data_IF_960539507170
#
_entry.id   IF_960539507170
#
_cell.length_a   1.000
_cell.length_b   1.000
_cell.length_c   1.000
_cell.angle_alpha   90.00
_cell.angle_beta   90.00
_cell.angle_gamma   90.00
#
_symmetry.space_group_name_H-M   'P 1'
#
loop_
_entity.id
_entity.type
_entity.pdbx_description
1 polymer ?
#
# COMPACT_ATOMS: atom_id res chain seq x y z
N UNK A 1 3.20 -10.45 -37.44
CA UNK A 1 1.85 -10.23 -36.72
C UNK A 1 2.48 -11.59 -36.04
N UNK A 2 3.50 -11.48 -34.43
CA UNK A 2 3.91 -13.12 -33.95
C UNK A 2 2.50 -13.02 -32.31
N UNK A 3 1.66 -14.38 -32.81
CA UNK A 3 0.66 -14.69 -31.49
C UNK A 3 1.74 -14.52 -30.65
N UNK A 4 1.05 -13.90 -29.42
CA UNK A 4 1.31 -13.61 -28.09
C UNK A 4 0.56 -14.74 -27.32
N UNK A 5 1.28 -16.37 -26.92
CA UNK A 5 0.72 -17.30 -26.06
C UNK A 5 0.80 -17.06 -24.77
N UNK A 6 -0.26 -16.57 -24.23
CA UNK A 6 -0.55 -16.33 -22.68
C UNK A 6 -0.01 -17.50 -21.67
N UNK A 7 1.47 -17.79 -21.63
CA UNK A 7 2.04 -18.56 -20.49
C UNK A 7 1.32 -18.06 -18.97
N UNK A 8 0.91 -19.10 -18.46
CA UNK A 8 0.06 -18.87 -16.82
C UNK A 8 1.61 -19.26 -15.99
N UNK A 9 2.33 -18.15 -15.34
CA UNK A 9 3.41 -18.23 -14.98
C UNK A 9 3.46 -19.10 -13.05
N UNK A 10 4.16 -20.19 -13.13
CA UNK A 10 4.12 -20.53 -11.69
C UNK A 10 4.62 -19.40 -10.62
N UNK A 11 3.83 -19.56 -9.60
CA UNK A 11 4.07 -18.55 -8.24
C UNK A 11 5.46 -18.63 -7.91
N UNK A 12 6.65 -19.79 -8.21
CA UNK A 12 7.02 -20.08 -7.30
C UNK A 12 8.71 -19.82 -8.14
N UNK A 13 8.48 -19.23 -9.05
CA UNK A 13 9.51 -19.15 -10.16
C UNK A 13 9.61 -17.72 -10.43
N UNK A 14 8.87 -16.75 -9.78
CA UNK A 14 8.85 -15.19 -10.46
C UNK A 14 9.70 -14.25 -10.15
N UNK A 15 10.67 -14.14 -9.45
CA UNK A 15 11.68 -13.60 -9.55
C UNK A 15 12.90 -14.10 -10.83
N UNK A 16 13.00 -15.19 -11.11
CA UNK A 16 13.89 -16.19 -11.84
C UNK A 16 13.80 -15.53 -13.09
N UNK A 17 12.26 -15.50 -13.76
CA UNK A 17 11.61 -15.35 -14.89
C UNK A 17 11.66 -14.03 -14.71
N UNK A 18 11.92 -12.73 -14.26
CA UNK A 18 11.50 -11.62 -14.07
C UNK A 18 13.17 -11.27 -14.55
N UNK A 19 14.54 -11.94 -13.70
CA UNK A 19 15.40 -11.53 -14.21
C UNK A 19 15.86 -11.94 -15.51
N UNK A 20 15.52 -13.00 -15.87
CA UNK A 20 15.98 -13.83 -17.40
C UNK A 20 15.31 -12.99 -17.97
N UNK A 21 14.43 -11.90 -18.08
CA UNK A 21 13.50 -11.62 -18.99
C UNK A 21 13.78 -10.46 -18.88
N UNK A 22 14.64 -9.26 -17.89
CA UNK A 22 15.73 -8.44 -17.77
C UNK A 22 16.52 -8.37 -18.86
N UNK A 23 17.49 -9.89 -18.56
CA UNK A 23 18.47 -9.65 -19.44
C UNK A 23 17.95 -10.26 -20.96
N UNK A 24 17.20 -10.26 -21.28
CA UNK A 24 17.18 -10.81 -22.42
C UNK A 24 16.14 -9.71 -23.53
N UNK A 25 15.94 -8.57 -22.72
CA UNK A 25 14.95 -7.55 -23.29
C UNK A 25 15.72 -6.30 -22.79
N UNK A 26 15.99 -6.20 -22.22
CA UNK A 26 16.55 -4.93 -21.58
C UNK A 26 18.00 -4.47 -21.10
N UNK A 27 18.83 -4.80 -22.20
CA UNK A 27 20.19 -4.52 -22.00
C UNK A 27 20.86 -3.29 -21.36
N UNK A 28 21.88 -3.84 -20.00
CA UNK A 28 22.25 -2.38 -19.29
C UNK A 28 21.15 -2.05 -17.96
N UNK A 29 20.08 -3.20 -17.34
CA UNK A 29 19.11 -3.04 -16.53
C UNK A 29 20.00 -2.94 -15.39
N UNK A 30 20.78 -3.63 -14.87
CA UNK A 30 21.52 -3.73 -13.71
C UNK A 30 22.55 -2.08 -13.20
N UNK A 31 22.60 -1.23 -14.36
CA UNK A 31 23.38 -0.26 -14.50
C UNK A 31 22.41 0.61 -13.93
N UNK A 32 20.89 0.85 -14.60
CA UNK A 32 19.39 1.33 -14.00
C UNK A 32 19.31 1.15 -12.92
N UNK A 33 19.11 0.11 -12.44
CA UNK A 33 19.26 -0.25 -11.48
C UNK A 33 19.87 0.69 -10.09
N UNK A 34 21.32 0.10 -10.27
CA UNK A 34 22.30 0.40 -9.72
C UNK A 34 22.49 2.60 -9.34
N UNK A 35 22.28 2.74 -10.40
CA UNK A 35 22.13 4.35 -10.84
C UNK A 35 20.92 4.45 -9.77
N UNK A 36 19.39 3.90 -9.79
CA UNK A 36 18.11 3.91 -8.77
C UNK A 36 18.32 3.54 -8.10
N UNK A 37 19.09 2.76 -7.13
CA UNK A 37 19.83 2.80 -5.54
C UNK A 37 20.57 3.89 -5.44
N UNK A 38 21.32 4.31 -6.27
CA UNK A 38 22.63 5.70 -5.78
C UNK A 38 21.82 6.71 -5.72
N UNK A 39 20.87 7.01 -6.33
CA UNK A 39 19.76 8.15 -6.56
C UNK A 39 18.79 8.37 -5.29
N UNK A 40 18.30 7.25 -4.72
CA UNK A 40 17.74 6.88 -4.09
C UNK A 40 16.01 7.40 -4.25
N UNK A 41 16.00 6.60 -5.62
CA UNK A 41 14.77 6.77 -6.39
C UNK A 41 14.09 5.49 -5.47
N UNK A 42 13.19 6.72 -4.85
CA UNK A 42 11.80 5.86 -4.41
C UNK A 42 10.99 5.32 -5.00
N UNK A 43 11.20 3.44 -4.34
CA UNK A 43 10.76 2.41 -5.21
C UNK A 43 9.17 3.08 -5.65
N UNK A 44 8.98 2.20 -7.33
CA UNK A 44 7.55 2.63 -7.58
C UNK A 44 6.62 2.84 -6.14
N UNK A 45 6.18 3.71 -6.13
CA UNK A 45 5.15 4.13 -5.17
C UNK A 45 3.79 3.16 -4.82
N UNK A 46 3.45 2.64 -6.30
CA UNK A 46 1.93 2.19 -6.87
C UNK A 46 2.27 0.38 -6.58
N UNK A 47 1.89 0.18 -5.57
CA UNK A 47 0.72 -1.29 -5.44
C UNK A 47 1.21 -2.42 -4.53
N UNK A 48 2.62 -2.19 -3.86
CA UNK A 48 2.97 -3.25 -2.50
C UNK A 48 2.33 -2.51 -1.36
N UNK A 49 1.57 -2.48 -0.75
CA UNK A 49 0.99 -2.14 0.28
C UNK A 49 1.33 -3.18 1.27
N UNK A 50 1.57 -2.97 2.17
CA UNK A 50 2.18 -3.99 3.72
C UNK A 50 0.98 -4.15 3.85
N UNK A 51 0.79 -5.82 3.92
CA UNK A 51 -0.92 -6.46 4.50
C UNK A 51 -1.19 -6.42 5.62
N UNK A 52 -0.87 -5.72 6.55
CA UNK A 52 -0.76 -5.24 7.85
C UNK A 52 -1.70 -3.73 7.78
N UNK A 53 -1.09 -2.68 6.69
CA UNK A 53 -1.87 -1.83 6.37
C UNK A 53 -2.96 -1.33 5.39
N UNK A 54 -3.04 -2.69 4.50
CA UNK A 54 -4.11 -2.53 3.85
C UNK A 54 -5.32 -3.20 4.84
N UNK A 55 -5.10 -4.30 6.05
CA UNK A 55 -6.08 -4.98 7.14
C UNK A 55 -6.32 -3.70 7.81
N UNK A 56 -5.29 -2.74 8.14
CA UNK A 56 -5.63 -1.24 9.04
C UNK A 56 -6.55 -0.68 8.14
N UNK A 57 -6.48 -0.31 7.44
CA UNK A 57 -7.50 0.47 6.49
C UNK A 57 -8.92 -0.07 5.99
N UNK A 58 -8.99 -1.48 5.93
CA UNK A 58 -9.72 -2.20 5.87
C UNK A 58 -10.69 -2.09 6.86
N UNK A 59 -10.29 -2.55 8.35
CA UNK A 59 -10.94 -2.04 9.45
C UNK A 59 -11.39 -0.69 9.65
N UNK A 60 -10.93 0.37 9.30
CA UNK A 60 -10.58 1.53 9.84
C UNK A 60 -12.12 2.19 8.13
N UNK A 61 -11.92 1.58 7.38
CA UNK A 61 -13.33 1.95 6.30
C UNK A 61 -14.15 1.16 7.01
N UNK A 62 -14.37 0.11 7.45
CA UNK A 62 -15.77 -0.61 7.96
C UNK A 62 -16.36 0.76 9.41
N UNK A 63 -16.04 0.65 10.26
CA UNK A 63 -15.56 1.96 11.56
C UNK A 63 -16.66 2.65 10.70
N UNK A 64 -15.79 3.46 10.15
CA UNK A 64 -15.82 5.00 9.86
C UNK A 64 -16.70 5.34 9.10
N UNK A 65 -16.77 4.04 7.67
CA UNK A 65 -17.67 4.40 6.46
C UNK A 65 -19.40 3.92 6.93
N UNK A 66 -19.28 2.86 7.26
CA UNK A 66 -20.63 2.07 7.55
C UNK A 66 -21.04 1.83 8.91
N UNK A 67 -20.14 2.44 9.80
CA UNK A 67 -20.70 3.10 11.51
C UNK A 67 -20.74 1.56 11.79
N UNK A 68 -19.79 0.90 11.82
CA UNK A 68 -19.57 -0.30 12.35
C UNK A 68 -19.04 -0.34 13.46
N UNK A 69 -19.64 -1.44 14.65
CA UNK A 69 -19.34 -0.91 15.97
C UNK A 69 -17.85 -1.38 16.42
N UNK A 70 -17.36 -1.55 17.23
CA UNK A 70 -15.88 -1.64 18.23
C UNK A 70 -16.09 -2.66 18.61
N UNK A 71 -17.31 -2.98 19.00
CA UNK A 71 -17.45 -4.62 19.89
C UNK A 71 -17.41 -5.55 19.12
N UNK A 72 -18.08 -5.57 17.53
CA UNK A 72 -17.78 -6.40 16.06
C UNK A 72 -16.40 -6.44 16.10
N UNK A 73 -15.55 -5.44 16.17
CA UNK A 73 -14.14 -5.87 15.64
C UNK A 73 -12.96 -7.51 16.43
N UNK A 74 -13.88 -7.41 17.69
CA UNK A 74 -12.99 -8.37 18.27
C UNK A 74 -14.49 -10.19 18.85
N UNK A 75 -15.79 -9.81 17.87
CA UNK A 75 -16.36 -10.78 17.03
C UNK A 75 -16.33 -11.76 16.85
N UNK A 76 -16.02 -13.23 16.87
CA UNK A 76 -15.56 -14.24 16.77
C UNK A 76 -16.15 -14.69 15.54
N UNK A 77 -17.47 -14.52 15.07
CA UNK A 77 -18.10 -14.48 13.74
C UNK A 77 -17.76 -13.95 13.25
N UNK A 78 -17.61 -12.44 13.26
CA UNK A 78 -17.46 -11.51 12.39
C UNK A 78 -16.13 -11.39 12.23
N UNK A 79 -15.35 -11.74 12.93
CA UNK A 79 -13.77 -12.35 12.50
C UNK A 79 -13.44 -13.38 11.36
N UNK A 80 -14.46 -14.28 11.33
CA UNK A 80 -13.83 -15.67 10.63
C UNK A 80 -14.89 -14.99 9.13
N UNK A 81 -15.83 -13.83 9.53
CA UNK A 81 -16.49 -13.74 7.96
C UNK A 81 -15.87 -12.62 7.23
N UNK A 82 -14.71 -11.48 7.79
CA UNK A 82 -13.88 -10.37 7.61
C UNK A 82 -12.55 -11.07 6.48
N UNK A 83 -12.06 -10.38 5.39
CA UNK A 83 -11.01 -10.84 4.72
C UNK A 83 -9.65 -10.23 5.49
N UNK A 84 -9.98 -9.35 7.00
CA UNK A 84 -8.90 -8.41 7.39
C UNK A 84 -8.16 -9.60 8.44
N UNK A 85 -6.87 -9.31 8.41
CA UNK A 85 -6.47 -10.20 10.03
C UNK A 85 -6.90 -9.65 10.77
N UNK A 86 -7.10 -10.74 12.26
CA UNK A 86 -7.73 -10.49 13.88
C UNK A 86 -6.70 -9.10 14.06
N UNK A 87 -7.72 -8.07 14.97
CA UNK A 87 -7.18 -7.15 15.13
C UNK A 87 -7.72 -6.96 16.84
N UNK A 88 -6.93 -6.68 17.57
CA UNK A 88 -7.70 -6.35 19.00
C UNK A 88 -8.64 -5.00 18.67
N UNK A 89 -9.61 -4.71 19.23
CA UNK A 89 -10.58 -3.35 19.21
C UNK A 89 -9.30 -1.79 19.31
N UNK A 90 -8.65 -2.05 20.57
CA UNK A 90 -7.69 -1.13 21.32
C UNK A 90 -6.49 -0.67 20.35
N UNK A 91 -6.15 -1.90 19.55
CA UNK A 91 -5.23 -1.80 18.34
C UNK A 91 -5.60 -1.12 16.79
N UNK A 92 -7.10 -1.20 16.64
CA UNK A 92 -7.81 -0.26 15.76
C UNK A 92 -7.71 1.20 16.28
N UNK A 93 -8.50 1.16 17.43
CA UNK A 93 -8.42 2.55 17.91
C UNK A 93 -7.58 3.33 17.73
N UNK A 94 -5.98 2.73 18.25
CA UNK A 94 -4.83 3.56 18.63
C UNK A 94 -4.28 4.09 17.20
N UNK A 95 -4.55 2.82 15.56
CA UNK A 95 -3.96 3.17 14.31
C UNK A 95 -4.90 4.40 13.88
N UNK A 96 -6.19 4.38 13.94
CA UNK A 96 -7.31 5.31 13.83
C UNK A 96 -6.65 7.01 14.30
N UNK A 97 -6.14 6.93 15.71
CA UNK A 97 -5.88 8.03 15.96
C UNK A 97 -4.75 8.60 15.47
N UNK A 98 -3.60 7.58 14.80
CA UNK A 98 -2.09 7.91 14.71
C UNK A 98 -2.79 8.36 13.18
N UNK A 99 -3.48 7.62 12.40
CA UNK A 99 -4.07 8.26 10.90
C UNK A 99 -4.72 9.62 10.91
N UNK A 100 -5.31 9.87 12.38
CA UNK A 100 -5.98 11.51 12.41
C UNK A 100 -5.00 12.64 12.38
N UNK A 101 -3.68 12.11 13.26
CA UNK A 101 -3.14 12.95 13.98
C UNK A 101 -2.06 13.40 12.47
N UNK A 102 -1.45 12.23 11.45
CA UNK A 102 -1.15 12.47 10.42
C UNK A 102 -2.10 13.15 8.99
N UNK A 103 -3.14 13.03 9.05
CA UNK A 103 -4.19 14.08 8.77
C UNK A 103 -4.34 15.47 8.78
N UNK A 104 -4.42 15.24 10.01
CA UNK A 104 -4.21 16.99 10.79
C UNK A 104 -2.65 17.31 9.77
N UNK A 105 -2.17 17.07 10.41
CA UNK A 105 -0.42 17.76 10.23
C UNK A 105 -0.51 17.74 8.54
N UNK A 106 -1.26 16.36 7.18
CA UNK A 106 -0.62 17.42 6.07
C UNK A 106 -2.28 17.69 5.50
N UNK A 107 -3.58 18.28 5.95
CA UNK A 107 -4.41 19.55 6.31
C UNK A 107 -3.71 20.84 6.68
N UNK A 108 -3.15 20.74 7.84
CA UNK A 108 -2.15 22.37 8.02
C UNK A 108 -1.17 22.48 6.94
N UNK A 109 -0.24 21.35 6.52
CA UNK A 109 0.66 21.60 5.66
C UNK A 109 0.07 22.13 4.32
N UNK A 110 -1.05 21.79 3.71
CA UNK A 110 -1.86 22.34 3.02
C UNK A 110 -2.81 23.28 2.69
N UNK A 111 -3.05 23.84 4.01
CA UNK A 111 -3.82 25.17 4.14
C UNK A 111 -2.52 26.16 4.55
N UNK A 112 -1.19 25.92 5.29
CA UNK A 112 0.13 26.39 5.10
C UNK A 112 0.24 27.07 3.13
N UNK A 113 0.19 26.21 2.55
CA UNK A 113 1.05 26.82 1.27
C UNK A 113 -0.17 27.07 0.51
N UNK A 114 -1.33 27.03 0.47
CA UNK A 114 -2.26 28.10 0.20
C UNK A 114 -2.13 29.52 0.40
N UNK A 115 -2.12 29.49 1.62
CA UNK A 115 -2.05 30.73 1.97
C UNK A 115 -0.55 31.79 1.32
N UNK A 116 0.32 31.32 1.03
CA UNK A 116 1.67 31.59 0.77
C UNK A 116 1.92 31.88 -0.87
N UNK A 117 0.89 31.00 -1.21
CA UNK A 117 0.98 30.53 -2.76
C UNK A 117 -0.02 31.77 -3.32
N UNK A 118 -1.19 32.72 -2.63
CA UNK A 118 -2.43 33.45 -2.69
C UNK A 118 -1.08 34.81 -2.40
N UNK A 119 -0.46 35.10 -2.60
CA UNK A 119 0.37 36.33 -2.23
C UNK A 119 1.03 36.99 -3.65
N UNK A 120 0.61 36.53 -4.71
CA UNK A 120 1.19 37.64 -6.44
C UNK A 120 -0.03 38.38 -6.96
#
# INVERSE_FOLDING_TARGET
MKNAEIVKQKKEAGYKNLITHLRSHHDGFEFDAEECMKKNCQPISTMLVHKDAADTYGWVKLIALKNFPFSHVEDPIIRSSVRYKSMARMTVLKKMTALVEVLYLKIASELYREKNCSGF
#
